data_IF_956069094307
#
_entry.id   IF_956069094307
#
_cell.length_a   1.000
_cell.length_b   1.000
_cell.length_c   1.000
_cell.angle_alpha   90.00
_cell.angle_beta   90.00
_cell.angle_gamma   90.00
#
_symmetry.space_group_name_H-M   'P 1'
#
loop_
_entity.id
_entity.type
_entity.pdbx_description
1 polymer ?
#
# COMPACT_ATOMS: atom_id res chain seq x y z
N UNK A 1 -4.91 -24.89 -6.35
CA UNK A 1 -5.07 -24.87 -7.91
C UNK A 1 -5.98 -23.59 -8.32
N UNK A 2 -6.54 -23.06 -8.20
CA UNK A 2 -7.25 -21.90 -7.95
C UNK A 2 -6.69 -20.55 -8.36
N UNK A 3 -5.57 -20.51 -7.43
CA UNK A 3 -4.68 -19.47 -7.69
C UNK A 3 -3.61 -18.91 -8.78
N UNK A 4 -3.89 -19.89 -9.84
CA UNK A 4 -2.59 -19.94 -10.87
C UNK A 4 -3.49 -19.01 -12.17
N UNK A 5 -4.72 -18.18 -12.21
CA UNK A 5 -5.07 -17.52 -12.60
C UNK A 5 -5.36 -16.02 -12.67
N UNK A 6 -4.80 -15.34 -13.31
CA UNK A 6 -4.80 -13.38 -13.09
C UNK A 6 -6.60 -13.37 -13.04
N UNK A 7 -7.35 -14.33 -13.60
CA UNK A 7 -8.86 -14.19 -13.50
C UNK A 7 -9.11 -13.66 -11.71
N UNK A 8 -8.36 -14.64 -10.79
CA UNK A 8 -8.98 -14.42 -9.06
C UNK A 8 -8.65 -12.82 -9.33
N UNK A 9 -7.79 -11.74 -9.51
CA UNK A 9 -8.14 -10.59 -9.53
C UNK A 9 -9.46 -10.14 -9.75
N UNK A 10 -10.39 -10.91 -10.63
CA UNK A 10 -11.65 -10.01 -10.97
C UNK A 10 -12.90 -10.57 -10.01
N UNK A 11 -12.69 -12.06 -9.56
CA UNK A 11 -13.26 -12.75 -8.90
C UNK A 11 -13.54 -12.62 -7.25
N UNK A 12 -12.29 -12.48 -6.69
CA UNK A 12 -11.67 -13.07 -4.90
C UNK A 12 -11.87 -11.17 -4.62
N UNK A 13 -12.98 -11.36 -3.57
CA UNK A 13 -12.66 -9.55 -3.22
C UNK A 13 -12.22 -9.58 -2.26
N UNK A 14 -11.25 -9.87 -2.29
CA UNK A 14 -10.11 -9.74 -1.55
C UNK A 14 -9.27 -9.28 -2.13
N UNK A 15 -9.22 -9.09 -3.64
CA UNK A 15 -8.60 -8.49 -4.32
C UNK A 15 -9.28 -7.09 -5.34
N UNK A 16 -8.28 -6.00 -5.07
CA UNK A 16 -9.05 -5.11 -5.18
C UNK A 16 -9.29 -4.43 -7.04
N UNK A 17 -9.04 -5.33 -7.80
CA UNK A 17 -9.58 -5.72 -9.06
C UNK A 17 -10.81 -6.13 -8.81
N UNK A 18 -11.36 -6.78 -7.99
CA UNK A 18 -12.84 -7.33 -7.51
C UNK A 18 -13.63 -6.66 -8.58
N UNK A 19 -14.57 -7.70 -9.73
CA UNK A 19 -15.76 -6.40 -10.43
C UNK A 19 -16.43 -5.57 -10.08
N UNK A 20 -17.22 -6.15 -8.60
CA UNK A 20 -17.88 -5.32 -7.99
C UNK A 20 -17.45 -3.83 -7.62
N UNK A 21 -15.90 -3.88 -7.09
CA UNK A 21 -15.24 -2.69 -7.02
C UNK A 21 -14.87 -1.85 -8.15
N UNK A 22 -14.68 -2.68 -9.36
CA UNK A 22 -14.54 -1.83 -10.20
C UNK A 22 -15.68 -1.01 -11.16
N UNK A 23 -17.08 -1.78 -10.56
CA UNK A 23 -18.48 -1.16 -11.16
C UNK A 23 -18.68 0.08 -10.12
N UNK A 24 -18.27 -0.09 -8.61
CA UNK A 24 -18.45 1.00 -7.84
C UNK A 24 -17.61 1.66 -7.97
N UNK A 25 -16.44 2.11 -8.16
CA UNK A 25 -15.45 3.32 -9.14
C UNK A 25 -16.58 3.82 -10.14
N UNK A 26 -16.37 3.15 -11.51
CA UNK A 26 -17.30 3.67 -12.72
C UNK A 26 -17.97 4.26 -12.21
N UNK A 27 -19.13 3.93 -11.43
CA UNK A 27 -20.53 4.65 -11.23
C UNK A 27 -19.74 5.76 -10.33
N UNK A 28 -19.03 5.84 -9.24
CA UNK A 28 -18.52 6.56 -8.40
C UNK A 28 -17.93 7.87 -9.64
N UNK A 29 -16.99 7.52 -10.83
CA UNK A 29 -16.43 8.47 -11.34
C UNK A 29 -17.41 9.08 -12.82
N UNK A 30 -18.44 8.45 -13.09
CA UNK A 30 -19.71 9.05 -13.62
C UNK A 30 -20.57 10.30 -12.56
N UNK A 31 -20.53 9.73 -11.39
CA UNK A 31 -21.13 10.78 -10.29
C UNK A 31 -20.23 12.14 -10.57
N UNK A 32 -18.92 11.79 -10.35
CA UNK A 32 -18.27 12.69 -10.10
C UNK A 32 -17.74 13.96 -11.67
N UNK A 33 -18.18 13.32 -12.44
CA UNK A 33 -17.89 14.19 -13.62
C UNK A 33 -19.10 14.63 -14.35
N UNK A 34 -20.55 14.28 -13.97
CA UNK A 34 -21.73 15.19 -13.49
C UNK A 34 -22.10 15.97 -12.45
N UNK A 35 -21.69 15.66 -11.38
CA UNK A 35 -21.29 16.98 -10.28
C UNK A 35 -20.51 17.83 -10.49
N UNK A 36 -19.52 17.69 -11.61
CA UNK A 36 -18.06 18.85 -11.84
C UNK A 36 -18.41 19.53 -12.85
N UNK A 37 -19.02 18.79 -13.90
CA UNK A 37 -19.17 19.29 -15.20
C UNK A 37 -18.27 19.32 -16.14
N UNK A 38 -16.97 18.32 -15.82
CA UNK A 38 -16.17 18.31 -16.69
C UNK A 38 -16.50 17.28 -18.04
N UNK A 39 -15.66 17.00 -18.68
CA UNK A 39 -15.63 15.64 -19.59
C UNK A 39 -15.14 14.51 -19.33
N UNK A 40 -16.51 13.65 -18.97
CA UNK A 40 -16.37 12.39 -18.47
C UNK A 40 -15.56 11.10 -19.84
N UNK A 41 -14.94 12.16 -21.26
CA UNK A 41 -14.09 10.86 -22.00
C UNK A 41 -12.69 10.99 -21.61
N UNK A 42 -12.62 11.25 -20.43
CA UNK A 42 -11.03 10.90 -20.03
C UNK A 42 -10.92 9.51 -19.64
N UNK A 43 -12.17 8.99 -18.81
CA UNK A 43 -12.05 7.39 -18.58
C UNK A 43 -12.53 6.67 -19.99
N UNK A 44 -12.52 6.83 -20.82
CA UNK A 44 -12.47 6.13 -21.93
C UNK A 44 -10.98 6.39 -23.28
N UNK A 45 -10.15 7.56 -22.93
CA UNK A 45 -9.49 7.92 -23.38
C UNK A 45 -8.01 7.10 -23.90
N UNK A 46 -7.60 6.62 -24.76
CA UNK A 46 -6.96 5.85 -25.09
C UNK A 46 -5.46 6.48 -25.29
N UNK A 47 -5.39 7.63 -25.25
CA UNK A 47 -4.01 8.46 -24.99
C UNK A 47 -3.49 8.29 -23.33
N UNK A 48 -4.67 7.39 -22.29
CA UNK A 48 -4.84 7.37 -21.00
C UNK A 48 -4.11 5.92 -21.26
N UNK A 49 -5.20 4.95 -21.57
CA UNK A 49 -4.78 3.61 -21.42
C UNK A 49 -4.20 2.91 -22.42
N UNK A 50 -3.61 3.43 -23.23
CA UNK A 50 -2.54 3.24 -24.20
C UNK A 50 -1.87 3.25 -24.16
N UNK A 51 -0.94 4.69 -23.16
CA UNK A 51 -0.17 5.64 -22.60
C UNK A 51 1.45 4.52 -22.66
N UNK A 52 2.85 4.63 -22.82
CA UNK A 52 3.69 3.93 -22.55
C UNK A 52 3.94 2.99 -21.48
N UNK A 53 4.01 4.24 -20.03
CA UNK A 53 3.84 3.73 -18.68
C UNK A 53 2.94 2.54 -18.51
N UNK A 54 0.94 3.40 -18.76
CA UNK A 54 0.44 2.19 -18.57
C UNK A 54 0.35 0.57 -19.22
N UNK A 55 1.11 0.69 -20.54
CA UNK A 55 0.85 -0.69 -21.09
C UNK A 55 2.49 -1.18 -20.36
N UNK A 56 3.53 -0.47 -19.60
CA UNK A 56 4.10 -1.12 -18.77
C UNK A 56 3.60 -1.58 -17.82
N UNK A 57 2.81 -1.28 -17.31
CA UNK A 57 2.21 -1.64 -15.63
C UNK A 57 1.15 -3.19 -16.04
N UNK A 58 0.47 -2.89 -17.67
CA UNK A 58 0.31 -4.38 -17.43
C UNK A 58 0.46 -5.93 -17.53
N UNK A 59 2.16 -5.45 -18.47
CA UNK A 59 3.47 -6.30 -18.70
C UNK A 59 3.85 -6.80 -16.93
N UNK A 60 3.63 -5.52 -16.22
CA UNK A 60 4.12 -5.81 -15.07
C UNK A 60 3.66 -6.71 -14.28
N UNK A 61 1.90 -6.27 -14.19
CA UNK A 61 0.95 -7.10 -13.48
C UNK A 61 1.19 -8.36 -13.68
N UNK A 62 1.39 -9.18 -14.93
CA UNK A 62 1.83 -10.48 -15.19
C UNK A 62 3.27 -10.72 -14.35
N UNK A 63 3.52 -10.12 -14.75
CA UNK A 63 5.21 -10.40 -14.37
C UNK A 63 5.11 -10.78 -12.61
N UNK A 64 4.46 -9.46 -11.83
CA UNK A 64 4.61 -9.61 -10.31
C UNK A 64 4.21 -10.11 -9.89
N UNK A 65 2.53 -11.13 -10.75
CA UNK A 65 1.95 -11.98 -10.42
C UNK A 65 3.02 -13.48 -9.97
N UNK A 66 3.81 -13.90 -11.08
CA UNK A 66 4.35 -15.11 -10.70
C UNK A 66 5.57 -14.69 -9.83
N UNK A 67 6.26 -13.45 -9.99
CA UNK A 67 7.00 -13.40 -8.85
C UNK A 67 6.54 -13.73 -7.69
N UNK A 68 5.64 -13.08 -7.20
CA UNK A 68 4.69 -13.11 -5.76
C UNK A 68 4.54 -14.53 -5.43
N UNK A 69 4.06 -15.24 -6.14
CA UNK A 69 3.59 -16.68 -6.11
C UNK A 69 4.51 -17.38 -6.21
N UNK A 70 5.49 -17.38 -6.81
CA UNK A 70 6.63 -18.20 -6.88
C UNK A 70 8.39 -17.88 -5.78
N UNK A 71 8.28 -16.89 -5.66
CA UNK A 71 9.51 -16.68 -4.76
C UNK A 71 8.71 -15.66 -3.68
N UNK A 72 8.19 -15.13 -3.53
CA UNK A 72 7.72 -14.63 -2.15
C UNK A 72 6.63 -14.75 -1.04
N UNK A 73 5.57 -15.78 -1.58
CA UNK A 73 4.61 -16.05 -0.57
C UNK A 73 5.06 -16.95 0.26
N UNK A 74 5.83 -18.48 -0.30
CA UNK A 74 6.46 -19.26 0.16
C UNK A 74 7.42 -19.24 1.60
N UNK A 75 7.99 -18.08 1.47
CA UNK A 75 8.87 -17.18 2.18
C UNK A 75 8.33 -16.11 3.37
N UNK A 76 6.95 -15.67 3.27
CA UNK A 76 6.23 -15.65 4.56
C UNK A 76 5.22 -16.04 5.28
N UNK A 77 5.98 -15.76 6.71
CA UNK A 77 5.34 -16.58 8.16
C UNK A 77 4.28 -15.54 7.84
N UNK A 78 2.78 -17.25 7.72
CA UNK A 78 1.70 -17.06 8.13
C UNK A 78 1.66 -16.43 9.10
N UNK A 79 0.17 -15.59 9.15
CA UNK A 79 -0.31 -14.95 10.57
C UNK A 79 -0.80 -15.88 11.65
N UNK A 80 -0.85 -17.14 11.43
CA UNK A 80 -1.39 -17.89 12.24
C UNK A 80 -0.14 -18.31 12.80
N UNK A 81 1.25 -18.65 12.45
CA UNK A 81 1.95 -19.02 13.32
C UNK A 81 2.20 -17.73 14.05
N UNK A 82 2.45 -16.54 13.51
CA UNK A 82 2.64 -15.36 14.58
C UNK A 82 1.83 -15.58 16.05
N UNK A 83 0.18 -15.76 15.58
CA UNK A 83 -0.96 -15.67 16.22
C UNK A 83 -0.58 -16.86 17.49
N UNK A 84 -0.37 -18.25 17.14
CA UNK A 84 0.30 -19.18 17.89
C UNK A 84 1.40 -18.94 18.84
N UNK A 85 2.68 -17.91 18.37
CA UNK A 85 3.69 -17.17 18.85
C UNK A 85 3.21 -16.39 19.68
N UNK A 86 2.46 -15.44 20.08
CA UNK A 86 2.39 -14.56 20.82
C UNK A 86 1.45 -15.12 21.47
N UNK A 87 0.49 -15.75 21.32
CA UNK A 87 -1.05 -16.72 22.70
C UNK A 87 0.58 -17.29 23.71
N UNK A 88 1.39 -18.09 22.90
CA UNK A 88 2.17 -19.03 23.97
C UNK A 88 2.57 -18.20 24.78
N UNK A 89 3.69 -16.67 24.22
CA UNK A 89 4.88 -15.93 24.90
C UNK A 89 3.26 -15.38 25.95
N UNK A 90 2.09 -14.98 25.38
CA UNK A 90 1.50 -14.19 26.59
C UNK A 90 0.84 -15.85 27.42
N UNK A 91 0.50 -16.63 27.87
CA UNK A 91 0.39 -17.71 28.30
C UNK A 91 1.56 -17.88 29.28
N UNK A 92 2.68 -17.66 29.16
CA UNK A 92 4.26 -17.99 29.48
C UNK A 92 4.45 -17.12 30.52
N UNK A 93 4.17 -15.53 30.37
CA UNK A 93 4.34 -14.64 30.88
C UNK A 93 3.75 -13.92 31.88
N UNK A 94 1.98 -14.26 32.06
CA UNK A 94 0.84 -13.78 32.39
C UNK A 94 0.10 -15.19 32.82
N UNK A 95 0.28 -16.09 32.91
CA UNK A 95 -0.61 -17.24 32.99
C UNK A 95 -1.93 -17.35 32.11
N UNK A 96 -2.87 -18.06 32.88
CA UNK A 96 -3.81 -18.17 31.87
C UNK A 96 -5.08 -17.52 32.31
N UNK A 97 -5.75 -16.75 31.48
CA UNK A 97 -6.57 -15.61 31.56
C UNK A 97 -8.27 -16.00 30.82
N UNK A 98 -9.15 -16.16 31.94
CA UNK A 98 -10.70 -16.64 31.24
C UNK A 98 -11.15 -15.04 31.12
N UNK A 99 -11.76 -14.66 30.54
CA UNK A 99 -12.65 -13.20 30.33
C UNK A 99 -13.89 -13.62 30.13
N UNK A 100 -14.94 -13.45 31.09
CA UNK A 100 -16.14 -13.81 30.57
C UNK A 100 -17.04 -12.33 30.34
N UNK A 101 -16.29 -11.34 30.79
CA UNK A 101 -16.91 -9.83 31.28
C UNK A 101 -17.75 -9.44 29.66
N UNK A 102 -17.33 -9.95 28.20
CA UNK A 102 -17.79 -9.46 27.25
C UNK A 102 -18.54 -10.08 26.42
N UNK A 103 -19.67 -10.15 25.82
CA UNK A 103 -20.86 -10.81 25.03
C UNK A 103 -19.83 -11.27 23.84
N UNK A 104 -20.06 -12.18 23.30
CA UNK A 104 -19.50 -12.79 22.02
C UNK A 104 -19.44 -12.05 20.98
N UNK A 105 -20.80 -10.84 20.53
CA UNK A 105 -21.19 -9.99 18.94
C UNK A 105 -19.84 -8.91 19.73
N UNK A 106 -20.05 -8.19 21.30
CA UNK A 106 -18.86 -7.46 21.52
C UNK A 106 -17.32 -7.92 21.27
N UNK A 107 -16.97 -8.70 21.15
CA UNK A 107 -16.11 -9.89 20.98
C UNK A 107 -15.40 -9.75 19.76
N UNK A 108 -16.42 -10.10 18.99
CA UNK A 108 -16.25 -10.29 17.41
C UNK A 108 -15.99 -8.20 16.91
N UNK A 109 -16.81 -7.53 17.29
CA UNK A 109 -17.09 -5.94 16.79
C UNK A 109 -15.52 -5.50 17.37
N UNK A 110 -15.21 -5.64 18.48
CA UNK A 110 -13.80 -5.57 18.77
C UNK A 110 -12.56 -6.13 18.06
N UNK A 111 -12.68 -7.33 17.89
CA UNK A 111 -11.60 -7.84 16.70
C UNK A 111 -11.59 -7.35 15.74
N UNK A 112 -13.05 -7.86 15.04
CA UNK A 112 -13.19 -6.36 13.93
C UNK A 112 -12.23 -5.24 13.12
N UNK A 113 -12.92 -4.55 14.37
CA UNK A 113 -12.16 -3.12 14.16
C UNK A 113 -10.34 -2.94 15.04
N UNK A 114 -9.77 -4.07 15.54
CA UNK A 114 -8.71 -4.31 16.05
C UNK A 114 -7.63 -4.82 14.66
N UNK A 115 -8.13 -5.76 14.25
CA UNK A 115 -7.69 -6.02 12.66
C UNK A 115 -7.51 -4.40 12.14
N UNK A 116 -8.63 -3.84 11.51
CA UNK A 116 -8.78 -3.23 10.63
C UNK A 116 -7.65 -2.40 11.05
N UNK A 117 -7.69 -1.71 12.00
CA UNK A 117 -7.21 -0.18 12.82
C UNK A 117 -5.56 -0.48 12.58
N UNK A 118 -5.02 -1.72 13.49
CA UNK A 118 -3.57 -1.99 13.58
C UNK A 118 -3.24 -2.23 12.19
N UNK A 119 -3.91 -2.77 11.22
CA UNK A 119 -3.16 -2.95 10.00
C UNK A 119 -3.02 -2.01 9.42
N UNK A 120 -4.16 -1.07 9.41
CA UNK A 120 -4.04 0.45 9.09
C UNK A 120 -2.77 1.17 9.44
N UNK A 121 -2.85 1.08 10.67
CA UNK A 121 -1.76 2.17 11.44
C UNK A 121 0.27 1.40 11.46
N UNK A 122 -0.01 0.35 11.08
CA UNK A 122 1.45 -0.24 10.83
C UNK A 122 1.91 -0.48 9.00
N UNK A 123 0.53 -0.60 8.32
CA UNK A 123 0.76 0.20 6.96
C UNK A 123 1.26 1.76 7.08
N UNK A 124 0.74 2.74 7.40
CA UNK A 124 1.17 3.73 7.18
C UNK A 124 2.90 3.89 7.72
N UNK A 125 2.95 3.22 8.81
CA UNK A 125 4.33 3.35 8.92
C UNK A 125 5.43 2.89 8.08
N UNK A 126 4.76 1.66 7.56
CA UNK A 126 5.69 1.00 6.79
C UNK A 126 5.58 2.27 5.34
N UNK A 127 4.52 2.75 4.87
CA UNK A 127 4.85 3.48 3.82
C UNK A 127 5.73 4.70 4.06
N UNK A 128 5.09 5.21 5.03
CA UNK A 128 6.54 6.25 5.58
C UNK A 128 7.67 5.82 5.59
N UNK A 129 8.40 4.79 5.75
CA UNK A 129 9.19 4.29 6.01
C UNK A 129 9.50 4.13 4.56
N UNK A 130 9.05 3.49 3.94
CA UNK A 130 9.46 3.61 2.27
C UNK A 130 10.37 5.37 1.39
N UNK A 131 9.35 6.05 1.86
CA UNK A 131 9.61 7.52 1.43
C UNK A 131 11.03 8.23 2.87
N UNK A 132 11.02 7.75 3.44
CA UNK A 132 11.91 8.23 4.93
C UNK A 132 13.12 7.66 4.89
N UNK A 133 13.16 6.12 4.80
CA UNK A 133 14.56 5.19 4.27
C UNK A 133 14.79 5.26 2.89
N UNK A 134 16.39 5.97 2.88
CA UNK A 134 16.69 6.23 1.60
C UNK A 134 16.84 4.97 0.77
N UNK A 135 17.46 3.66 1.44
CA UNK A 135 17.03 2.16 0.83
C UNK A 135 16.13 1.78 0.46
N UNK A 136 15.06 2.14 1.16
CA UNK A 136 13.40 1.53 1.17
C UNK A 136 12.53 2.40 0.14
N UNK A 137 13.33 3.71 -0.19
CA UNK A 137 13.02 4.35 -1.03
C UNK A 137 13.58 4.13 -2.69
N UNK A 138 14.52 3.39 -3.29
CA UNK A 138 14.85 3.11 -3.68
C UNK A 138 14.09 1.96 -4.55
N UNK A 139 13.28 1.17 -3.93
CA UNK A 139 12.15 0.15 -4.28
C UNK A 139 10.65 0.49 -4.25
N UNK A 140 10.42 1.57 -3.74
CA UNK A 140 9.23 2.77 -3.98
C UNK A 140 9.12 3.20 -4.81
N UNK A 141 9.96 4.33 -5.43
CA UNK A 141 10.39 4.40 -6.68
C UNK A 141 9.66 4.17 -7.74
N UNK A 142 9.90 2.69 -8.01
CA UNK A 142 8.92 1.99 -8.62
C UNK A 142 7.48 2.27 -8.79
N UNK A 143 6.77 2.28 -8.28
CA UNK A 143 5.91 2.37 -8.03
C UNK A 143 5.61 4.47 -8.33
N UNK A 144 5.87 4.93 -7.79
CA UNK A 144 5.81 6.47 -7.90
C UNK A 144 6.28 6.55 -9.39
N UNK A 145 7.01 5.80 -9.91
CA UNK A 145 7.63 5.99 -11.44
C UNK A 145 6.50 6.06 -12.40
N UNK A 146 5.59 5.99 -12.11
CA UNK A 146 4.23 5.96 -13.45
C UNK A 146 3.70 7.17 -13.56
N UNK A 147 3.77 7.38 -14.94
CA UNK A 147 3.62 9.07 -15.88
C UNK A 147 1.78 9.27 -15.60
N UNK A 148 0.97 7.68 -15.84
CA UNK A 148 -0.19 7.91 -15.79
C UNK A 148 -0.75 6.75 -14.54
N UNK A 149 -1.69 7.03 -14.48
CA UNK A 149 -2.27 6.15 -13.63
C UNK A 149 -3.34 5.33 -13.85
N UNK A 150 -3.92 4.02 -13.57
CA UNK A 150 -4.78 3.54 -13.55
C UNK A 150 -4.73 2.69 -12.91
N UNK A 151 -5.94 1.88 -12.34
CA UNK A 151 -6.44 0.36 -11.17
C UNK A 151 -5.26 -0.23 -11.05
N UNK A 152 -4.92 -0.43 -12.63
CA UNK A 152 -3.43 -1.57 -12.76
C UNK A 152 -2.27 -0.75 -12.28
N UNK A 153 -1.85 0.39 -12.00
CA UNK A 153 -0.57 1.03 -11.66
C UNK A 153 -0.49 0.71 -10.26
N UNK A 154 -1.42 0.07 -9.33
CA UNK A 154 -1.94 -0.28 -8.25
C UNK A 154 -0.38 -1.44 -7.91
N UNK A 155 -0.69 -2.18 -9.08
CA UNK A 155 0.04 -3.79 -9.11
C UNK A 155 1.70 -3.43 -9.40
N UNK A 156 1.72 -1.93 -9.51
CA UNK A 156 3.52 -1.77 -9.96
C UNK A 156 4.04 -1.49 -8.83
N UNK A 157 4.72 -2.80 -7.79
CA UNK A 157 5.20 -2.60 -6.83
C UNK A 157 6.53 -3.17 -6.52
N UNK A 158 7.10 -3.16 -6.35
CA UNK A 158 8.83 -4.14 -6.28
C UNK A 158 8.73 -4.86 -5.50
N UNK A 159 9.11 -6.47 -5.97
CA UNK A 159 8.79 -7.40 -4.88
C UNK A 159 9.33 -7.29 -3.11
N UNK A 160 10.44 -6.61 -3.57
CA UNK A 160 10.89 -6.42 -2.19
C UNK A 160 9.84 -5.45 -1.04
N UNK A 161 9.33 -4.60 -1.85
CA UNK A 161 8.09 -3.78 -1.12
C UNK A 161 6.57 -4.27 -0.62
N UNK A 162 6.85 -5.55 -1.77
CA UNK A 162 5.54 -6.67 -1.82
C UNK A 162 5.54 -7.28 -0.41
N UNK A 163 7.21 -8.28 -0.26
CA UNK A 163 7.75 -8.67 0.89
C UNK A 163 8.01 -8.17 1.94
N UNK A 164 7.74 -7.03 2.11
CA UNK A 164 7.69 -6.17 3.12
C UNK A 164 6.08 -6.04 3.58
N UNK A 165 5.36 -5.62 2.73
CA UNK A 165 4.10 -5.34 2.74
C UNK A 165 3.23 -6.59 3.27
N UNK A 166 3.53 -7.93 3.18
CA UNK A 166 3.13 -9.33 3.37
C UNK A 166 3.88 -9.49 4.89
N UNK A 167 4.75 -9.74 5.32
CA UNK A 167 5.38 -9.56 6.32
C UNK A 167 4.94 -8.70 7.11
N UNK A 168 4.34 -7.61 7.41
CA UNK A 168 4.02 -6.42 7.96
C UNK A 168 2.66 -6.97 8.15
N UNK A 169 1.72 -7.24 7.31
CA UNK A 169 0.88 -7.77 7.38
C UNK A 169 0.20 -9.14 8.32
N UNK A 170 1.10 -10.23 7.76
CA UNK A 170 1.42 -11.27 8.94
C UNK A 170 1.56 -11.06 10.06
N UNK A 171 2.66 -9.93 10.41
CA UNK A 171 2.92 -9.45 11.85
C UNK A 171 1.71 -8.96 12.34
N UNK A 172 1.13 -7.96 11.38
CA UNK A 172 0.04 -7.49 12.34
C UNK A 172 -1.19 -8.14 12.93
N UNK A 173 -1.88 -8.68 11.80
CA UNK A 173 -2.88 -9.79 11.98
C UNK A 173 -2.23 -10.76 13.07
N UNK A 174 -1.62 -11.47 12.70
CA UNK A 174 -0.75 -12.47 13.48
C UNK A 174 -0.79 -12.06 15.18
N UNK A 175 -0.35 -10.75 15.43
CA UNK A 175 -0.35 -10.23 16.57
C UNK A 175 -1.87 -10.02 17.34
N UNK A 176 -2.55 -9.51 16.98
CA UNK A 176 -3.77 -9.05 17.41
C UNK A 176 -4.39 -10.57 17.23
N UNK A 177 -4.19 -11.09 16.50
CA UNK A 177 -5.15 -12.72 16.78
C UNK A 177 -4.65 -13.37 17.63
N UNK A 178 -3.43 -13.18 18.07
CA UNK A 178 -2.67 -14.43 19.40
C UNK A 178 -3.43 -13.19 20.28
N UNK A 179 -2.93 -11.96 20.61
CA UNK A 179 -3.60 -11.49 22.12
C UNK A 179 -5.28 -11.87 22.08
N UNK A 180 -6.02 -11.44 20.79
CA UNK A 180 -7.26 -11.82 21.30
C UNK A 180 -7.66 -13.39 21.50
N UNK A 181 -6.63 -14.06 20.91
CA UNK A 181 -6.99 -15.76 21.47
C UNK A 181 -6.96 -15.83 23.05
N UNK A 182 -5.82 -15.11 23.43
CA UNK A 182 -5.08 -15.21 25.25
C UNK A 182 -6.80 -14.99 25.64
N UNK A 183 -6.94 -13.81 25.09
CA UNK A 183 -7.77 -12.77 26.18
C UNK A 183 -9.08 -13.93 26.37
N UNK A 184 -9.86 -13.99 25.26
CA UNK A 184 -11.06 -14.50 24.68
C UNK A 184 -11.33 -16.30 23.79
N UNK A 185 -10.01 -16.60 24.52
CA UNK A 185 -10.44 -18.67 23.90
C UNK A 185 -10.33 -18.41 22.21
N UNK A 186 -10.57 -19.61 21.64
CA UNK A 186 -11.73 -19.35 20.13
C UNK A 186 -12.54 -18.92 19.87
N UNK A 187 -13.40 -18.32 20.76
CA UNK A 187 -14.64 -17.09 20.54
C UNK A 187 -13.70 -15.96 20.09
N UNK A 188 -13.51 -15.99 18.76
CA UNK A 188 -12.96 -14.80 17.79
C UNK A 188 -13.76 -15.10 16.13
N UNK A 189 -14.22 -14.41 16.04
CA UNK A 189 -14.28 -14.41 14.72
C UNK A 189 -14.57 -13.07 14.06
N UNK A 190 -14.91 -12.42 13.07
CA UNK A 190 -14.55 -11.35 11.88
C UNK A 190 -16.03 -11.23 11.58
N UNK A 191 -16.28 -9.47 11.41
CA UNK A 191 -17.45 -9.32 10.70
C UNK A 191 -16.66 -9.46 9.17
N UNK A 192 -17.31 -10.14 8.63
CA UNK A 192 -16.94 -10.09 6.58
C UNK A 192 -17.97 -10.22 6.36
N UNK A 193 -18.06 -9.19 4.88
CA UNK A 193 -18.61 -9.24 3.48
C UNK A 193 -17.80 -9.87 2.81
N UNK A 194 -18.49 -11.09 2.26
CA UNK A 194 -17.92 -12.02 0.86
C UNK A 194 -16.94 -12.38 1.37
N UNK A 195 -16.47 -12.48 3.01
CA UNK A 195 -14.81 -13.39 2.63
C UNK A 195 -13.97 -11.87 3.46
N UNK A 196 -13.91 -10.65 3.14
CA UNK A 196 -13.60 -9.84 3.61
C UNK A 196 -13.78 -8.42 4.88
N UNK A 197 -13.03 -8.12 5.85
CA UNK A 197 -13.35 -7.37 7.00
C UNK A 197 -14.22 -6.71 6.20
N UNK A 198 -15.62 -6.13 6.89
CA UNK A 198 -16.45 -5.24 6.49
C UNK A 198 -16.13 -3.82 5.96
N UNK A 199 -15.04 -3.37 6.94
CA UNK A 199 -14.45 -2.19 7.02
C UNK A 199 -13.54 -1.63 5.61
N UNK A 200 -12.55 -2.82 5.25
CA UNK A 200 -12.31 -3.60 3.83
C UNK A 200 -13.03 -3.44 2.73
N UNK A 201 -14.06 -4.00 3.04
CA UNK A 201 -15.17 -4.09 1.67
C UNK A 201 -15.94 -2.77 1.54
N UNK A 202 -16.33 -2.15 2.45
CA UNK A 202 -17.04 -0.77 2.55
C UNK A 202 -16.19 0.15 2.23
N UNK A 203 -14.67 0.18 2.44
CA UNK A 203 -13.52 1.35 1.96
C UNK A 203 -13.63 0.81 0.16
N UNK A 204 -13.19 -0.18 0.02
CA UNK A 204 -13.08 -1.02 -1.46
C UNK A 204 -14.03 0.17 -2.26
N UNK A 205 -15.44 -0.27 -2.14
CA UNK A 205 -16.56 0.32 -2.59
C UNK A 205 -16.51 1.85 -3.01
N UNK A 206 -16.19 2.95 -1.71
CA UNK A 206 -15.58 3.96 -1.89
C UNK A 206 -14.82 4.61 -2.94
N UNK A 207 -14.64 3.79 -4.01
CA UNK A 207 -14.16 4.26 -4.91
C UNK A 207 -12.21 4.09 -4.59
N UNK A 208 -11.41 2.88 -4.37
CA UNK A 208 -10.13 2.37 -3.83
C UNK A 208 -9.55 2.58 -5.49
N UNK A 209 -10.19 1.74 -6.34
CA UNK A 209 -10.11 1.90 -7.53
C UNK A 209 -9.44 3.07 -8.33
N UNK A 210 -10.36 4.26 -7.72
CA UNK A 210 -10.05 5.77 -8.61
C UNK A 210 -8.42 6.56 -7.51
N UNK A 211 -8.19 5.70 -6.52
CA UNK A 211 -6.71 6.61 -6.10
C UNK A 211 -5.57 6.17 -7.35
N UNK A 212 -5.68 4.85 -8.36
CA UNK A 212 -5.16 4.84 -9.12
C UNK A 212 -5.67 5.23 -10.49
N UNK A 213 -5.98 6.24 -10.39
CA UNK A 213 -6.83 7.06 -11.99
C UNK A 213 -6.60 8.49 -12.22
N UNK A 214 -7.18 9.14 -13.57
CA UNK A 214 -7.33 10.31 -13.31
C UNK A 214 -8.41 11.09 -13.29
N UNK A 215 -9.26 10.17 -12.31
CA UNK A 215 -10.59 10.62 -11.66
C UNK A 215 -10.29 11.57 -10.40
N UNK A 216 -9.99 12.54 -10.35
CA UNK A 216 -9.91 13.30 -8.68
C UNK A 216 -11.14 13.34 -7.55
N UNK A 217 -11.24 12.29 -7.28
CA UNK A 217 -12.41 12.09 -6.55
C UNK A 217 -12.02 12.11 -5.14
N UNK A 218 -12.73 13.26 -4.51
CA UNK A 218 -12.61 13.59 -3.42
C UNK A 218 -13.65 13.47 -2.59
N UNK A 219 -13.29 12.93 -0.83
CA UNK A 219 -14.43 12.75 -0.18
C UNK A 219 -15.09 14.32 0.58
N UNK A 220 -14.15 15.55 -0.09
CA UNK A 220 -14.68 16.57 0.77
C UNK A 220 -13.42 16.91 1.52
N UNK A 221 -13.52 18.39 2.47
CA UNK A 221 -12.51 18.74 3.37
C UNK A 221 -13.12 18.42 4.55
N UNK A 222 -14.14 17.62 5.03
CA UNK A 222 -14.55 16.87 6.63
C UNK A 222 -13.91 15.98 6.65
N UNK A 223 -14.56 15.35 5.61
CA UNK A 223 -13.98 13.49 5.63
C UNK A 223 -12.72 13.59 5.29
N UNK A 224 -12.07 14.09 4.61
CA UNK A 224 -10.89 13.62 4.40
C UNK A 224 -9.21 14.20 5.35
N UNK A 225 -10.18 14.66 6.68
CA UNK A 225 -9.29 14.45 7.67
C UNK A 225 -9.45 13.20 8.63
N UNK A 226 -10.02 12.49 8.09
CA UNK A 226 -10.56 11.18 8.73
C UNK A 226 -10.16 9.63 8.24
N UNK A 227 -11.07 9.83 6.81
CA UNK A 227 -10.71 8.70 5.72
C UNK A 227 -10.11 9.45 4.26
N UNK A 228 -8.99 8.26 4.25
CA UNK A 228 -8.12 8.84 2.46
C UNK A 228 -8.93 9.00 1.67
N UNK A 229 -9.35 9.71 0.70
CA UNK A 229 -10.15 10.04 -0.46
C UNK A 229 -9.15 9.48 -1.38
N UNK A 230 -9.87 8.74 -2.26
CA UNK A 230 -8.99 8.84 -4.23
C UNK A 230 -7.93 10.25 -4.41
N UNK A 231 -8.36 10.95 -4.53
CA UNK A 231 -7.38 12.55 -4.93
C UNK A 231 -6.35 12.79 -3.90
N UNK A 232 -6.42 12.44 -2.21
CA UNK A 232 -5.80 12.36 -1.35
C UNK A 232 -4.88 11.48 -1.71
N UNK A 233 -5.20 10.28 -2.12
CA UNK A 233 -3.57 9.18 -2.52
C UNK A 233 -2.73 9.89 -3.79
N UNK A 234 -4.11 10.57 -5.25
CA UNK A 234 -3.15 10.69 -5.84
C UNK A 234 -2.28 11.82 -6.01
N UNK A 235 -2.34 12.68 -5.04
CA UNK A 235 -1.56 13.89 -4.24
C UNK A 235 -0.38 13.28 -3.59
N UNK A 236 -0.52 12.22 -2.75
CA UNK A 236 0.26 11.20 -2.74
C UNK A 236 2.03 11.04 -3.60
N UNK A 237 1.04 10.40 -5.10
CA UNK A 237 1.60 10.32 -6.14
C UNK A 237 2.44 11.24 -6.99
N UNK A 238 1.49 12.96 -6.51
CA UNK A 238 2.18 13.98 -7.49
C UNK A 238 3.80 14.19 -6.95
N UNK A 239 4.53 14.62 -7.90
CA UNK A 239 5.48 14.56 -8.31
C UNK A 239 6.36 16.06 -6.75
N UNK A 240 5.36 16.92 -6.43
CA UNK A 240 5.82 17.61 -5.16
C UNK A 240 5.53 17.21 -4.15
N UNK A 241 4.71 16.55 -3.71
CA UNK A 241 3.39 16.06 -2.25
C UNK A 241 3.74 14.53 -2.17
N UNK A 242 5.06 13.83 -2.58
CA UNK A 242 4.64 12.47 -2.46
C UNK A 242 5.42 12.08 -1.58
N UNK A 243 5.85 12.97 -0.36
CA UNK A 243 5.81 13.39 0.81
C UNK A 243 4.83 13.26 1.94
N UNK A 244 3.55 13.31 1.79
CA UNK A 244 2.23 13.77 2.35
C UNK A 244 1.08 12.25 2.25
N UNK A 245 0.12 12.34 2.83
CA UNK A 245 -0.42 11.27 2.38
C UNK A 245 -0.16 9.60 2.46
N UNK A 246 0.30 9.38 3.53
CA UNK A 246 0.97 7.93 3.50
C UNK A 246 0.10 6.95 3.84
N UNK A 247 -1.51 7.17 4.40
CA UNK A 247 -2.32 6.57 5.10
C UNK A 247 -2.90 5.64 4.23
N UNK A 248 -3.08 4.47 4.74
CA UNK A 248 -3.82 3.57 3.91
C UNK A 248 -5.16 3.33 3.82
N UNK A 249 -6.51 4.05 4.29
CA UNK A 249 -7.37 3.85 4.81
C UNK A 249 -8.09 5.03 5.80
N UNK A 250 -7.57 5.03 6.73
CA UNK A 250 -7.59 6.18 7.75
C UNK A 250 -6.89 7.35 7.86
N UNK A 251 -7.15 8.29 7.53
CA UNK A 251 -6.17 10.01 7.00
C UNK A 251 -6.16 10.24 8.82
N UNK A 252 -6.57 10.14 9.87
CA UNK A 252 -6.04 9.86 10.71
C UNK A 252 -4.55 9.71 10.93
N UNK A 253 -4.19 8.96 10.84
CA UNK A 253 -2.71 9.18 11.01
C UNK A 253 -1.52 10.23 10.32
N UNK A 254 -2.10 10.97 9.18
CA UNK A 254 -1.50 11.60 8.29
C UNK A 254 -2.08 12.94 9.28
N UNK A 255 -2.88 13.11 9.79
CA UNK A 255 -2.83 14.23 10.83
C UNK A 255 -2.62 14.26 11.95
N UNK A 256 -2.10 12.98 12.98
CA UNK A 256 -1.44 13.18 14.00
C UNK A 256 -0.06 12.88 13.59
N UNK A 257 0.31 12.42 12.82
CA UNK A 257 1.67 12.60 12.48
C UNK A 257 2.40 14.11 11.34
N UNK A 258 1.62 14.75 10.89
CA UNK A 258 1.85 16.09 10.20
C UNK A 258 2.09 15.81 8.40
N UNK A 259 1.29 14.95 8.07
CA UNK A 259 1.52 14.01 6.95
C UNK A 259 0.50 14.55 5.81
N UNK A 260 -0.52 15.16 6.42
CA UNK A 260 -2.38 15.01 6.26
C UNK A 260 -1.63 16.39 4.95
N UNK A 261 -2.49 15.87 3.69
CA UNK A 261 -2.56 17.26 2.15
C UNK A 261 -4.21 16.89 2.23
N UNK A 262 -5.00 17.85 2.00
CA UNK A 262 -6.32 18.06 1.87
C UNK A 262 -6.71 18.46 0.58
N UNK A 263 -6.88 17.65 -0.25
CA UNK A 263 -7.82 17.71 -1.54
C UNK A 263 -7.70 19.08 -2.45
N UNK A 264 -8.10 20.15 -1.33
CA UNK A 264 -8.63 21.83 -2.03
C UNK A 264 -7.33 22.22 -1.89
N UNK A 265 -6.28 21.49 -1.44
CA UNK A 265 -4.87 22.27 -1.33
C UNK A 265 -4.15 22.24 -2.88
N UNK A 266 -4.11 21.16 -3.60
CA UNK A 266 -3.69 20.74 -4.69
C UNK A 266 -4.69 20.75 -5.57
N UNK A 267 -4.52 21.63 -6.61
CA UNK A 267 -5.29 21.59 -8.12
C UNK A 267 -4.57 21.11 -9.37
N UNK A 268 -3.92 21.03 -9.64
CA UNK A 268 -2.68 20.48 -10.68
C UNK A 268 -1.61 19.29 -10.08
N UNK A 269 -2.29 18.01 -10.52
CA UNK A 269 -0.96 16.79 -10.04
C UNK A 269 0.14 16.27 -11.33
N UNK A 270 0.71 16.29 -11.16
CA UNK A 270 1.81 15.78 -11.86
C UNK A 270 2.46 14.55 -11.70
N UNK A 271 2.30 13.21 -12.21
CA UNK A 271 2.92 11.61 -11.95
C UNK A 271 4.16 11.45 -11.88
N UNK A 272 4.45 10.72 -11.65
CA UNK A 272 6.29 10.16 -12.01
C UNK A 272 7.26 10.71 -10.99
N UNK A 273 8.17 10.19 -11.53
CA UNK A 273 9.46 11.30 -10.60
C UNK A 273 10.23 11.92 -11.54
N UNK A 274 10.93 12.74 -11.02
CA UNK A 274 11.74 13.72 -11.35
C UNK A 274 12.49 13.62 -12.80
N UNK A 275 12.45 14.50 -13.95
CA UNK A 275 13.28 14.01 -14.76
C UNK A 275 14.12 13.14 -15.29
N UNK A 276 15.37 13.81 -14.66
CA UNK A 276 16.55 12.97 -14.00
C UNK A 276 16.22 11.45 -13.97
N UNK A 277 15.34 11.27 -12.92
CA UNK A 277 15.39 9.60 -12.76
C UNK A 277 14.38 8.83 -13.48
N UNK A 278 13.33 9.21 -14.35
CA UNK A 278 12.42 8.99 -15.11
C UNK A 278 12.83 8.28 -15.91
N UNK A 279 14.14 8.41 -16.96
CA UNK A 279 14.57 7.73 -18.27
C UNK A 279 15.22 6.05 -17.74
N UNK A 280 15.51 5.80 -15.92
CA UNK A 280 15.65 5.14 -15.30
C UNK A 280 14.45 4.07 -15.19
N UNK A 281 13.31 4.11 -15.03
CA UNK A 281 11.81 3.16 -15.02
C UNK A 281 10.89 3.49 -16.49
N UNK A 282 11.86 2.52 -17.17
CA UNK A 282 10.87 2.74 -18.95
C UNK A 282 11.10 1.44 -19.15
N UNK A 283 11.25 0.35 -18.80
CA UNK A 283 11.13 -1.46 -18.95
C UNK A 283 10.51 -2.27 -17.96
N UNK A 284 10.55 -3.09 -18.13
CA UNK A 284 10.43 -3.90 -16.81
C UNK A 284 11.86 -4.43 -16.22
N UNK A 285 12.53 -4.41 -17.21
CA UNK A 285 14.11 -4.62 -16.45
C UNK A 285 14.38 -3.53 -15.37
N UNK A 286 14.25 -2.31 -15.93
CA UNK A 286 14.65 -1.58 -15.11
C UNK A 286 13.68 -1.60 -13.84
N UNK A 287 12.27 -2.02 -13.58
CA UNK A 287 11.22 -1.94 -12.97
C UNK A 287 12.06 -2.87 -11.78
N UNK A 288 12.96 -3.65 -11.62
CA UNK A 288 12.91 -4.92 -11.02
C UNK A 288 14.29 -4.60 -10.94
N UNK A 289 15.33 -3.93 -11.44
CA UNK A 289 16.69 -4.13 -11.37
C UNK A 289 17.52 -2.73 -10.60
N UNK A 290 16.40 -1.85 -11.56
CA UNK A 290 17.50 -0.41 -11.36
C UNK A 290 17.50 0.00 -9.83
N UNK A 291 16.17 -0.45 -9.04
CA UNK A 291 16.97 -0.43 -7.40
C UNK A 291 17.73 -1.05 -6.81
N UNK A 292 18.20 -1.93 -7.32
CA UNK A 292 19.84 -2.92 -7.14
C UNK A 292 20.79 -2.19 -7.48
N UNK A 293 20.91 -1.59 -8.53
CA UNK A 293 22.30 -0.79 -9.56
C UNK A 293 22.17 0.53 -8.59
N UNK A 294 21.13 1.03 -8.32
CA UNK A 294 21.23 2.50 -7.62
C UNK A 294 21.90 2.39 -6.19
N UNK A 295 21.76 1.32 -5.35
CA UNK A 295 21.76 1.03 -4.37
C UNK A 295 23.69 0.68 -4.26
N UNK A 296 23.94 -0.44 -5.30
CA UNK A 296 25.42 -0.14 -5.17
C UNK A 296 26.13 0.84 -5.72
N UNK A 297 25.61 1.48 -6.69
CA UNK A 297 25.89 2.86 -6.85
C UNK A 297 26.47 3.52 -5.95
N UNK A 298 24.95 3.85 -5.00
CA UNK A 298 25.47 4.91 -3.89
C UNK A 298 26.06 4.10 -3.04
N UNK A 299 26.12 2.86 -2.56
CA UNK A 299 27.51 1.90 -1.61
C UNK A 299 28.74 2.57 -2.09
N UNK A 300 28.86 2.43 -3.61
CA UNK A 300 30.42 2.40 -4.21
C UNK A 300 30.60 4.21 -3.65
N UNK A 301 29.82 4.90 -3.93
CA UNK A 301 30.08 6.55 -3.89
C UNK A 301 30.46 6.94 -2.61
N UNK A 302 29.60 6.00 -1.64
CA UNK A 302 30.21 6.52 0.17
C UNK A 302 31.45 5.65 0.53
N UNK A 303 31.73 4.83 -0.51
CA UNK A 303 32.97 4.02 0.00
C UNK A 303 34.48 4.65 -0.55
N UNK A 304 33.92 5.10 -1.80
CA UNK A 304 34.93 6.01 -1.98
C UNK A 304 35.21 7.51 -1.03
N UNK A 305 34.39 8.58 -0.89
CA UNK A 305 34.29 9.25 -0.23
C UNK A 305 35.22 9.31 1.44
N UNK A 306 34.95 7.57 2.15
CA UNK A 306 35.38 7.13 3.43
C UNK A 306 36.55 7.01 3.00
N UNK A 307 37.36 6.73 1.85
CA UNK A 307 38.85 6.21 1.36
C UNK A 307 39.19 7.43 1.48
N UNK A 308 38.33 8.74 0.45
CA UNK A 308 39.10 10.04 0.39
C UNK A 308 39.38 10.74 2.09
N UNK A 309 38.88 10.54 2.86
CA UNK A 309 38.30 11.68 3.72
C UNK A 309 39.48 10.72 4.73
N UNK A 310 39.48 9.10 4.95
CA UNK A 310 40.67 8.56 5.57
C UNK A 310 42.20 9.10 5.12
N UNK A 311 42.60 8.97 3.69
CA UNK A 311 43.61 9.51 3.26
C UNK A 311 43.96 11.07 3.31
N UNK A 312 42.93 12.11 3.68
CA UNK A 312 43.09 13.24 4.00
C UNK A 312 43.55 13.47 5.21
N UNK A 313 43.09 12.51 6.30
CA UNK A 313 43.78 12.14 7.67
C UNK A 313 44.74 12.33 7.91
N UNK A 314 45.26 11.17 7.28
CA UNK A 314 47.36 10.09 7.01
C UNK A 314 47.43 11.64 6.45
N UNK A 315 47.13 12.85 5.39
CA UNK A 315 47.87 13.15 5.03
C UNK A 315 48.15 14.45 6.24
N UNK A 316 47.65 14.90 7.11
CA UNK A 316 47.64 15.83 8.01
C UNK A 316 48.44 15.57 9.05
N UNK A 317 48.93 13.98 9.63
CA UNK A 317 50.06 13.54 10.20
C UNK A 317 51.06 13.22 9.97
N UNK A 318 51.15 13.69 8.40
CA UNK A 318 52.09 13.40 7.91
C UNK A 318 53.02 15.08 7.91
#
# INVERSE_FOLDING_TARGET
MNELFAFEYLINPNKRLFWVYILSSIVLAFIYFYVSKKNSRVITSSKLWLHPSAKLDYYYFFLSYFINIFLLIPYIIGAKTIALYVNKFLYAQFDYYENSFFSYGTIILLYTISIFVVSDFTRYWLHRFLHTIPILWEFHKVHHSAKVLTPITFYRVHPVENFLFGLRYSLSIGFVTGVFIYFFGAKIDIYMVLGVNIFLFIFSLFGSNLRHSHVPFSYGRYIEKWLMSPKQHQIHHDKKHFNRNYGGYIAIWDRLFGTLCLSKDVKILKFGLRKEQMSDYVSLKDLILRPFINLAKKGRNYFEKFKTFNTNIIGIFK
#
